data_IF_087988163337
#
_entry.id   IF_087988163337
#
_cell.length_a   1.000
_cell.length_b   1.000
_cell.length_c   1.000
_cell.angle_alpha   90.00
_cell.angle_beta   90.00
_cell.angle_gamma   90.00
#
_symmetry.space_group_name_H-M   'P 1'
#
loop_
_entity.id
_entity.type
_entity.pdbx_description
1 polymer ?
#
# COMPACT_ATOMS: atom_id res chain seq x y z
N UNK A 1 18.87 -2.98 -7.45
CA UNK A 1 18.21 -3.80 -7.07
C UNK A 1 16.98 -3.65 -8.47
N UNK A 2 15.76 -4.76 -8.72
CA UNK A 2 15.10 -4.52 -9.45
C UNK A 2 13.95 -5.44 -8.57
N UNK A 3 12.83 -4.81 -9.36
CA UNK A 3 11.43 -5.03 -9.21
C UNK A 3 10.68 -5.60 -10.40
N UNK A 4 9.87 -6.43 -9.72
CA UNK A 4 9.00 -7.28 -11.30
C UNK A 4 7.69 -7.69 -10.20
N UNK A 5 6.81 -7.17 -10.96
CA UNK A 5 5.29 -8.19 -10.79
C UNK A 5 5.07 -9.14 -11.53
N UNK A 6 4.96 -10.23 -10.91
CA UNK A 6 4.85 -11.62 -11.94
C UNK A 6 4.21 -12.17 -12.94
N UNK A 7 2.41 -11.28 -12.12
CA UNK A 7 1.52 -11.08 -12.10
C UNK A 7 1.18 -10.45 -13.60
N UNK A 8 2.25 -8.97 -13.84
CA UNK A 8 1.35 -8.12 -14.39
C UNK A 8 1.65 -8.24 -16.31
N UNK A 9 2.46 -9.67 -16.01
CA UNK A 9 3.10 -10.16 -17.71
C UNK A 9 2.67 -11.75 -17.68
N UNK A 10 2.33 -11.79 -18.59
CA UNK A 10 2.32 -13.40 -18.99
C UNK A 10 3.40 -14.61 -18.76
N UNK A 11 3.36 -15.41 -18.46
CA UNK A 11 4.27 -16.67 -18.24
C UNK A 11 4.99 -16.96 -19.01
N UNK A 12 4.64 -17.05 -20.63
CA UNK A 12 6.04 -16.72 -21.63
C UNK A 12 6.93 -15.41 -21.55
N UNK A 13 6.29 -14.25 -21.11
CA UNK A 13 6.87 -13.21 -21.23
C UNK A 13 7.97 -12.94 -20.16
N UNK A 14 7.39 -13.69 -19.11
CA UNK A 14 8.21 -13.75 -17.61
C UNK A 14 9.49 -14.54 -17.89
N UNK A 15 9.28 -15.81 -18.46
CA UNK A 15 10.41 -17.14 -18.52
C UNK A 15 10.89 -16.73 -19.68
N UNK A 16 9.96 -16.31 -20.84
CA UNK A 16 10.49 -17.38 -22.45
C UNK A 16 9.52 -18.20 -22.72
N UNK A 17 9.27 -18.33 -23.98
CA UNK A 17 8.83 -18.60 -25.03
C UNK A 17 8.59 -19.20 -25.77
N UNK A 18 8.34 -20.59 -26.78
CA UNK A 18 8.55 -20.68 -28.31
C UNK A 18 7.69 -19.92 -28.79
N UNK A 19 7.70 -18.90 -30.63
CA UNK A 19 6.99 -18.68 -31.03
C UNK A 19 6.20 -19.53 -31.94
N UNK A 20 4.65 -19.64 -31.73
CA UNK A 20 4.04 -20.74 -32.31
C UNK A 20 4.10 -21.08 -33.88
N UNK A 21 4.77 -19.58 -34.85
CA UNK A 21 4.72 -19.91 -35.98
C UNK A 21 6.51 -19.98 -36.33
N UNK A 22 7.37 -19.07 -35.83
CA UNK A 22 9.04 -19.16 -36.05
C UNK A 22 9.35 -20.31 -35.55
N UNK A 23 9.04 -21.19 -34.29
CA UNK A 23 9.70 -21.85 -33.51
C UNK A 23 11.04 -21.19 -32.83
N UNK A 24 10.92 -19.91 -33.14
CA UNK A 24 12.56 -19.33 -32.82
C UNK A 24 12.08 -19.03 -30.73
N UNK A 25 13.28 -19.03 -30.10
CA UNK A 25 12.57 -19.03 -28.41
C UNK A 25 12.67 -17.38 -28.33
N UNK A 26 12.02 -16.79 -27.36
CA UNK A 26 12.58 -15.27 -27.00
C UNK A 26 12.42 -15.51 -25.69
N UNK A 27 13.29 -14.66 -25.57
CA UNK A 27 13.88 -15.00 -23.54
C UNK A 27 12.91 -13.83 -22.84
N UNK A 28 12.41 -14.31 -21.58
CA UNK A 28 11.18 -13.68 -20.64
C UNK A 28 12.02 -12.88 -19.65
N UNK A 29 11.37 -11.61 -19.12
CA UNK A 29 11.58 -10.83 -18.34
C UNK A 29 12.46 -11.09 -17.49
N UNK A 30 12.35 -12.24 -16.93
CA UNK A 30 13.11 -12.97 -15.49
C UNK A 30 14.46 -13.43 -15.94
N UNK A 31 14.23 -14.17 -16.93
CA UNK A 31 15.41 -14.79 -17.71
C UNK A 31 16.79 -13.85 -17.85
N UNK A 32 16.39 -12.38 -18.44
CA UNK A 32 16.82 -11.63 -18.84
C UNK A 32 17.68 -10.65 -17.76
N UNK A 33 16.80 -10.70 -16.59
CA UNK A 33 17.68 -10.66 -15.09
C UNK A 33 18.36 -10.98 -14.70
N UNK A 34 17.94 -12.30 -14.34
CA UNK A 34 18.71 -13.41 -13.63
C UNK A 34 20.00 -13.66 -14.92
N UNK A 35 20.13 -13.63 -16.38
CA UNK A 35 21.55 -13.51 -16.87
C UNK A 35 22.11 -11.94 -16.14
N UNK A 36 21.75 -10.99 -16.12
CA UNK A 36 22.64 -10.47 -15.83
C UNK A 36 22.91 -9.71 -14.51
N UNK A 37 22.49 -10.82 -13.49
CA UNK A 37 22.64 -11.01 -12.05
C UNK A 37 24.23 -11.64 -12.06
N UNK A 38 23.62 -12.85 -12.75
CA UNK A 38 24.31 -14.50 -12.93
C UNK A 38 26.06 -13.42 -13.57
N UNK A 39 26.14 -12.87 -14.68
CA UNK A 39 27.14 -12.20 -15.58
C UNK A 39 28.18 -11.02 -14.79
N UNK A 40 27.02 -10.13 -13.47
CA UNK A 40 27.97 -9.26 -12.85
C UNK A 40 28.76 -9.49 -12.17
N UNK A 41 29.93 -8.90 -12.25
CA UNK A 41 31.30 -8.91 -11.88
C UNK A 41 31.61 -7.97 -10.45
N UNK A 42 30.48 -6.97 -9.87
CA UNK A 42 30.05 -6.35 -8.71
C UNK A 42 29.88 -7.13 -7.41
N UNK A 43 30.90 -6.71 -6.56
CA UNK A 43 30.95 -6.94 -5.21
C UNK A 43 29.59 -6.74 -4.37
N UNK A 44 28.56 -5.98 -5.33
CA UNK A 44 27.57 -5.67 -4.51
C UNK A 44 26.71 -6.73 -4.36
N UNK A 45 25.70 -6.97 -2.62
CA UNK A 45 24.57 -7.54 -2.84
C UNK A 45 23.73 -7.51 -3.82
N UNK A 46 23.10 -8.18 -4.31
CA UNK A 46 22.09 -7.84 -5.80
C UNK A 46 20.99 -8.33 -5.06
N UNK A 47 19.44 -7.70 -5.28
CA UNK A 47 18.19 -8.10 -5.00
C UNK A 47 17.23 -7.74 -5.92
N UNK A 48 16.79 -8.92 -6.17
CA UNK A 48 15.61 -9.49 -7.34
C UNK A 48 14.39 -9.39 -6.16
N UNK A 49 13.49 -8.57 -6.35
CA UNK A 49 12.17 -8.18 -5.71
C UNK A 49 11.44 -8.82 -6.43
N UNK A 50 10.82 -9.80 -6.09
CA UNK A 50 8.94 -10.15 -6.81
C UNK A 50 7.57 -9.76 -6.13
N UNK A 51 7.19 -8.47 -6.62
CA UNK A 51 5.76 -7.60 -5.93
C UNK A 51 4.58 -8.11 -6.40
N UNK A 52 4.03 -8.96 -5.85
CA UNK A 52 2.94 -9.26 -6.47
C UNK A 52 2.31 -10.51 -5.43
N UNK A 53 1.00 -11.08 -6.27
CA UNK A 53 0.36 -12.62 -5.79
C UNK A 53 0.84 -13.68 -5.93
N UNK A 54 1.32 -14.11 -5.31
CA UNK A 54 1.86 -15.97 -5.78
C UNK A 54 0.85 -16.39 -6.27
N UNK A 55 1.07 -17.54 -7.06
CA UNK A 55 0.33 -18.10 -8.00
C UNK A 55 0.91 -19.89 -8.37
N UNK A 56 0.10 -20.71 -7.99
CA UNK A 56 0.90 -21.98 -8.49
C UNK A 56 1.67 -21.98 -9.39
N UNK A 57 1.31 -21.61 -10.70
CA UNK A 57 1.74 -21.72 -12.00
C UNK A 57 3.02 -20.97 -12.35
N UNK A 58 3.31 -19.90 -11.93
CA UNK A 58 4.36 -19.36 -11.82
C UNK A 58 5.69 -19.84 -10.75
N UNK A 59 4.87 -20.23 -9.73
CA UNK A 59 6.06 -19.77 -8.20
C UNK A 59 6.76 -21.41 -9.05
N UNK A 60 5.70 -22.50 -8.81
CA UNK A 60 6.48 -23.85 -9.66
C UNK A 60 7.42 -24.08 -10.40
N UNK A 61 7.59 -23.21 -11.75
CA UNK A 61 9.20 -22.69 -12.60
C UNK A 61 10.02 -22.13 -11.53
N UNK A 62 9.90 -21.81 -10.61
CA UNK A 62 10.86 -20.83 -9.69
C UNK A 62 11.59 -21.81 -8.50
N UNK A 63 10.78 -22.86 -8.14
CA UNK A 63 11.19 -23.82 -6.93
C UNK A 63 12.73 -24.66 -7.57
N UNK A 64 13.12 -24.17 -8.65
CA UNK A 64 14.58 -25.16 -8.28
C UNK A 64 15.66 -23.39 -8.49
N UNK A 65 15.52 -22.71 -8.10
CA UNK A 65 16.06 -21.68 -7.98
C UNK A 65 15.92 -20.84 -6.09
N UNK A 66 15.01 -21.54 -5.80
CA UNK A 66 14.66 -21.20 -4.30
C UNK A 66 15.85 -22.14 -3.40
N UNK A 67 15.74 -23.66 -4.23
CA UNK A 67 16.55 -24.49 -3.54
C UNK A 67 18.27 -24.27 -3.34
N UNK A 68 19.18 -24.68 -2.62
CA UNK A 68 20.44 -24.86 -2.67
C UNK A 68 21.02 -24.49 -3.56
N UNK A 69 20.42 -25.14 -5.08
CA UNK A 69 21.23 -25.08 -5.95
C UNK A 69 21.35 -23.45 -6.74
N UNK A 70 20.56 -22.89 -6.51
CA UNK A 70 20.47 -21.52 -7.19
C UNK A 70 20.28 -21.28 -8.80
N UNK A 71 19.55 -22.73 -9.00
CA UNK A 71 19.59 -22.04 -10.44
C UNK A 71 18.34 -22.21 -11.33
N UNK A 72 18.27 -21.34 -12.11
CA UNK A 72 17.06 -20.95 -12.39
C UNK A 72 17.37 -21.91 -14.27
N UNK A 73 16.27 -22.92 -14.37
CA UNK A 73 16.49 -24.10 -15.59
C UNK A 73 15.06 -23.32 -16.45
N UNK A 74 15.13 -23.00 -17.40
CA UNK A 74 14.47 -22.45 -18.23
C UNK A 74 13.88 -23.07 -19.73
N UNK A 75 12.36 -23.25 -20.05
CA UNK A 75 12.17 -23.90 -21.11
C UNK A 75 12.76 -24.43 -22.64
N UNK A 76 13.80 -23.40 -22.26
CA UNK A 76 14.64 -23.28 -23.46
C UNK A 76 15.82 -24.84 -23.09
N UNK A 77 15.85 -25.55 -22.12
CA UNK A 77 17.15 -26.15 -21.79
C UNK A 77 18.40 -25.28 -20.89
N UNK A 78 18.33 -23.75 -21.26
CA UNK A 78 18.85 -23.18 -20.35
C UNK A 78 19.07 -22.71 -18.66
N UNK A 79 20.06 -22.97 -18.30
CA UNK A 79 20.52 -23.34 -16.75
C UNK A 79 21.80 -22.50 -16.62
N UNK A 80 20.76 -21.04 -15.91
CA UNK A 80 21.33 -19.51 -15.45
C UNK A 80 21.47 -19.92 -14.13
N UNK A 81 23.33 -20.01 -13.54
CA UNK A 81 23.20 -20.15 -12.26
C UNK A 81 23.83 -18.90 -11.25
N UNK A 82 22.70 -18.32 -10.35
CA UNK A 82 22.51 -17.43 -9.36
C UNK A 82 24.16 -17.25 -8.86
N UNK A 83 24.89 -16.40 -8.69
CA UNK A 83 26.17 -15.82 -7.91
C UNK A 83 25.43 -15.93 -6.30
N UNK A 84 26.31 -16.22 -5.34
CA UNK A 84 25.62 -16.21 -3.99
C UNK A 84 25.70 -15.16 -3.08
N UNK A 85 26.04 -13.85 -4.37
CA UNK A 85 26.03 -12.60 -3.54
C UNK A 85 24.37 -11.82 -4.29
N UNK A 86 23.79 -12.85 -4.68
CA UNK A 86 22.16 -12.61 -5.20
C UNK A 86 21.02 -13.11 -4.22
N UNK A 87 20.47 -12.29 -3.66
CA UNK A 87 19.07 -12.54 -2.82
C UNK A 87 17.76 -12.20 -3.71
N UNK A 88 16.85 -13.01 -3.47
CA UNK A 88 15.16 -12.93 -4.35
C UNK A 88 14.37 -12.42 -3.20
N UNK A 89 13.66 -11.33 -3.20
CA UNK A 89 12.90 -11.06 -2.24
C UNK A 89 11.66 -11.35 -2.66
N UNK A 90 10.36 -11.62 -2.01
CA UNK A 90 8.92 -11.73 -2.60
C UNK A 90 7.85 -10.97 -1.62
N UNK A 91 7.63 -10.15 -2.17
CA UNK A 91 6.26 -8.79 -1.76
C UNK A 91 5.28 -9.60 -2.06
N UNK A 92 5.01 -10.33 -0.56
CA UNK A 92 3.32 -10.92 -1.30
C UNK A 92 2.28 -10.46 0.11
N UNK A 93 0.91 -10.58 -0.56
CA UNK A 93 -0.27 -10.67 0.21
C UNK A 93 -0.66 -11.78 1.13
N UNK A 94 -0.45 -12.61 0.58
CA UNK A 94 -1.06 -13.96 0.64
C UNK A 94 -0.29 -15.26 0.18
N UNK A 95 0.04 -16.35 0.77
CA UNK A 95 0.74 -17.70 0.65
C UNK A 95 -0.57 -18.61 0.35
N UNK A 96 -1.25 -18.63 0.00
CA UNK A 96 -2.88 -19.33 -0.27
C UNK A 96 -3.03 -20.40 -1.05
N UNK A 97 -2.26 -20.01 -2.15
CA UNK A 97 -2.14 -20.91 -3.32
C UNK A 97 -0.11 -21.24 -3.61
N UNK A 98 0.55 -21.17 -2.32
CA UNK A 98 1.84 -21.45 -2.12
C UNK A 98 2.11 -22.94 -1.99
N UNK A 99 2.70 -23.97 -2.37
CA UNK A 99 2.90 -25.09 -1.71
C UNK A 99 3.75 -25.09 -0.49
N UNK A 100 3.25 -26.03 0.26
CA UNK A 100 4.30 -25.83 1.52
C UNK A 100 5.58 -25.81 1.31
N UNK A 101 6.17 -26.95 0.09
CA UNK A 101 7.54 -27.28 -0.04
C UNK A 101 8.16 -26.15 -0.72
N UNK A 102 6.95 -25.00 -1.24
CA UNK A 102 7.89 -23.83 -1.70
C UNK A 102 8.03 -22.78 -0.56
N UNK A 103 7.06 -23.09 0.34
CA UNK A 103 7.19 -21.76 1.69
C UNK A 103 8.52 -22.22 2.73
N UNK A 104 8.85 -23.91 2.80
CA UNK A 104 10.02 -24.09 3.17
C UNK A 104 11.10 -24.01 3.31
N UNK A 105 11.31 -23.26 1.89
CA UNK A 105 12.87 -22.93 1.21
C UNK A 105 13.03 -21.52 1.23
N UNK A 106 11.99 -20.66 1.88
CA UNK A 106 12.60 -19.25 2.04
C UNK A 106 12.36 -19.34 3.76
N UNK A 107 13.00 -17.91 4.05
CA UNK A 107 12.49 -17.40 5.14
C UNK A 107 11.71 -16.47 5.13
N UNK A 108 11.09 -16.73 5.97
CA UNK A 108 9.74 -16.18 6.21
C UNK A 108 9.20 -14.94 7.44
N UNK A 109 9.19 -14.03 6.45
CA UNK A 109 9.23 -12.61 7.43
C UNK A 109 7.42 -12.14 7.28
N UNK A 110 7.00 -12.23 8.60
CA UNK A 110 5.42 -11.69 8.79
C UNK A 110 5.60 -10.17 9.31
N UNK A 111 4.84 -9.23 8.43
CA UNK A 111 4.58 -8.22 8.78
C UNK A 111 3.17 -7.77 9.57
N UNK A 112 3.00 -7.79 10.69
CA UNK A 112 1.69 -7.17 10.93
C UNK A 112 1.37 -6.35 10.56
N UNK A 113 -0.31 -6.17 9.98
CA UNK A 113 -0.88 -5.05 9.19
C UNK A 113 -1.30 -3.97 10.35
N UNK A 114 -1.20 -4.55 11.56
CA UNK A 114 -1.51 -3.12 12.73
C UNK A 114 -0.01 -2.63 13.36
N UNK A 115 0.65 -3.34 13.19
CA UNK A 115 2.39 -3.10 13.86
C UNK A 115 2.58 -1.79 13.17
N UNK A 116 2.29 -1.18 11.93
CA UNK A 116 2.20 0.00 10.79
C UNK A 116 1.11 0.68 10.92
N UNK A 117 0.92 1.35 12.07
CA UNK A 117 -0.29 2.25 12.06
C UNK A 117 -0.58 3.11 11.52
N UNK A 118 -1.70 4.63 10.95
CA UNK A 118 -1.64 5.17 10.59
C UNK A 118 -0.71 6.27 10.57
N UNK A 119 -0.33 5.97 12.46
CA UNK A 119 0.07 7.58 12.80
C UNK A 119 1.56 7.55 12.15
N UNK A 120 2.25 6.86 11.85
CA UNK A 120 3.83 6.95 11.02
C UNK A 120 3.80 7.71 9.90
N UNK A 121 2.86 7.25 9.66
CA UNK A 121 2.81 7.71 8.29
C UNK A 121 2.34 9.12 7.55
N UNK A 122 1.25 9.26 8.46
CA UNK A 122 0.92 11.06 8.90
C UNK A 122 2.25 11.73 9.87
N UNK A 123 2.76 11.02 10.92
CA UNK A 123 4.07 11.76 11.17
C UNK A 123 5.16 12.07 10.16
N UNK A 124 4.95 11.15 9.11
CA UNK A 124 5.92 11.33 7.34
C UNK A 124 5.37 12.62 6.47
N UNK A 125 4.34 12.27 6.15
CA UNK A 125 3.28 13.26 5.57
C UNK A 125 3.60 14.99 6.17
N UNK A 126 3.63 14.86 7.68
CA UNK A 126 3.44 16.37 8.07
C UNK A 126 5.20 16.82 7.92
N UNK A 127 5.98 15.99 8.18
CA UNK A 127 7.23 16.53 7.87
C UNK A 127 8.01 17.09 6.20
N UNK A 128 6.91 16.16 5.18
CA UNK A 128 7.12 16.59 3.70
C UNK A 128 6.27 17.95 3.82
N UNK A 129 5.19 18.23 4.38
CA UNK A 129 4.48 19.60 4.63
C UNK A 129 5.23 21.03 3.92
N UNK A 130 4.79 21.95 3.18
CA UNK A 130 6.11 23.11 2.74
C UNK A 130 6.18 24.08 3.82
N UNK A 131 7.45 24.35 3.92
CA UNK A 131 8.49 25.15 4.99
C UNK A 131 7.70 26.28 5.22
N UNK A 132 6.81 26.98 4.45
CA UNK A 132 6.13 28.18 5.22
C UNK A 132 5.16 28.16 5.96
N UNK A 133 4.42 26.37 6.31
CA UNK A 133 4.12 26.15 7.59
C UNK A 133 4.46 25.78 8.49
N UNK A 134 4.21 26.81 9.80
CA UNK A 134 5.09 26.69 11.41
C UNK A 134 4.95 25.78 11.53
N UNK A 135 5.59 25.55 12.43
CA UNK A 135 5.20 24.51 13.78
C UNK A 135 4.27 24.81 14.69
N UNK A 136 3.60 25.65 14.75
CA UNK A 136 2.21 26.02 15.04
C UNK A 136 0.77 25.08 14.47
N UNK A 137 1.04 25.33 13.27
CA UNK A 137 0.19 25.00 11.78
C UNK A 137 0.28 23.30 11.53
N UNK A 138 1.33 22.79 11.59
CA UNK A 138 2.04 21.40 11.96
C UNK A 138 1.51 20.72 12.93
N UNK A 139 1.21 21.40 14.78
CA UNK A 139 0.51 21.10 15.50
C UNK A 139 -0.95 20.83 15.69
N UNK A 140 -1.55 21.88 14.89
CA UNK A 140 -2.63 21.82 14.76
C UNK A 140 -3.02 20.51 13.89
N UNK A 141 -2.21 20.31 12.71
CA UNK A 141 -3.07 19.44 11.75
C UNK A 141 -2.80 17.82 12.98
N UNK A 142 -1.74 18.05 13.60
CA UNK A 142 -1.65 16.67 14.38
C UNK A 142 -2.84 16.66 15.54
N UNK A 143 -3.14 17.50 15.80
CA UNK A 143 -4.43 17.65 16.93
C UNK A 143 -5.49 17.03 16.20
N UNK A 144 -5.83 17.58 15.09
CA UNK A 144 -7.30 17.52 13.87
C UNK A 144 -6.49 15.96 13.88
N UNK A 145 -5.89 15.18 13.16
CA UNK A 145 -5.49 13.78 13.22
C UNK A 145 -5.71 12.96 14.35
N UNK A 146 -5.08 13.36 15.13
CA UNK A 146 -5.65 12.34 16.75
C UNK A 146 -6.72 12.38 17.32
N UNK A 147 -7.92 13.58 16.95
CA UNK A 147 -9.02 14.12 17.44
C UNK A 147 -10.51 13.08 16.24
N UNK A 148 -9.86 13.41 15.01
CA UNK A 148 -10.63 13.10 13.98
C UNK A 148 -11.05 11.40 13.52
N UNK A 149 -9.65 10.91 13.34
CA UNK A 149 -9.18 10.03 12.31
C UNK A 149 -9.77 8.87 13.61
N UNK A 150 -9.20 8.40 14.73
CA UNK A 150 -9.57 7.34 15.49
C UNK A 150 -10.94 6.99 15.36
N UNK A 151 -11.73 7.85 15.76
CA UNK A 151 -13.68 7.83 15.92
C UNK A 151 -13.71 7.56 14.45
N UNK A 152 -13.70 8.19 13.70
CA UNK A 152 -14.37 8.18 12.34
C UNK A 152 -13.87 7.05 11.64
N UNK A 153 -12.33 6.15 12.03
CA UNK A 153 -12.03 4.90 11.30
C UNK A 153 -13.03 3.73 11.96
N UNK A 154 -13.13 3.95 13.31
CA UNK A 154 -13.88 3.10 13.99
C UNK A 154 -15.34 3.01 13.55
N UNK A 155 -15.64 3.94 13.42
CA UNK A 155 -17.44 4.17 12.72
C UNK A 155 -16.73 3.39 11.25
N UNK A 156 -16.31 3.87 10.78
CA UNK A 156 -16.11 3.05 9.29
C UNK A 156 -15.89 1.62 9.60
N UNK A 157 -15.17 0.69 10.75
CA UNK A 157 -14.78 -0.52 10.47
C UNK A 157 -15.85 -0.91 11.19
N UNK A 158 -17.04 -0.10 11.66
CA UNK A 158 -18.32 -1.01 12.24
C UNK A 158 -19.22 -1.32 11.32
N UNK A 159 -19.70 -0.43 10.57
CA UNK A 159 -20.82 -0.15 9.30
C UNK A 159 -20.22 -0.60 8.27
N UNK A 160 -18.71 -0.91 7.47
CA UNK A 160 -18.36 -2.04 6.70
C UNK A 160 -18.10 -3.26 7.12
N UNK A 161 -18.92 -4.17 6.64
CA UNK A 161 -19.02 -5.54 6.60
C UNK A 161 -18.13 -6.40 6.17
N UNK A 162 -17.00 -5.81 5.30
CA UNK A 162 -15.89 -6.50 4.82
C UNK A 162 -15.05 -6.87 6.11
N UNK A 163 -14.66 -5.37 6.80
CA UNK A 163 -13.87 -5.88 8.40
C UNK A 163 -13.80 -6.89 9.11
N UNK A 164 -15.18 -7.42 9.17
CA UNK A 164 -15.74 -8.35 9.87
C UNK A 164 -15.54 -10.12 8.95
N UNK A 165 -14.82 -9.97 8.13
CA UNK A 165 -14.58 -10.86 6.79
C UNK A 165 -13.39 -10.90 6.84
N UNK A 166 -12.61 -11.53 7.40
CA UNK A 166 -11.92 -12.45 7.07
C UNK A 166 -11.65 -14.22 6.89
N UNK A 167 -13.01 -14.52 7.11
CA UNK A 167 -13.45 -15.84 7.38
C UNK A 167 -14.30 -16.29 6.61
N UNK A 168 -14.27 -16.19 5.18
CA UNK A 168 -15.59 -16.23 3.80
C UNK A 168 -15.46 -15.36 2.72
N UNK A 169 -14.97 -16.17 2.12
CA UNK A 169 -15.07 -15.85 0.41
C UNK A 169 -16.29 -15.47 -0.30
N UNK A 170 -17.42 -15.99 0.54
CA UNK A 170 -18.79 -15.70 0.03
C UNK A 170 -19.50 -13.96 0.08
N UNK A 171 -18.73 -13.43 0.81
CA UNK A 171 -19.61 -11.74 0.85
C UNK A 171 -18.87 -10.63 0.67
N UNK A 172 -17.89 -10.75 -0.89
CA UNK A 172 -18.18 -9.68 -1.08
C UNK A 172 -19.11 -8.79 -1.63
N UNK A 173 -19.90 -7.78 -0.50
CA UNK A 173 -20.76 -6.68 -0.60
C UNK A 173 -20.59 -6.31 -2.03
N UNK A 174 -21.66 -6.57 -2.95
CA UNK A 174 -21.04 -6.01 -4.32
C UNK A 174 -20.98 -4.70 -5.01
N UNK A 175 -20.95 -3.76 -3.84
CA UNK A 175 -21.29 -2.28 -3.93
C UNK A 175 -19.97 -1.54 -3.75
N UNK A 176 -19.20 -1.94 -2.35
CA UNK A 176 -18.10 -1.30 -1.66
C UNK A 176 -16.73 -1.89 -1.81
N UNK A 177 -15.83 -0.77 -2.24
CA UNK A 177 -14.49 -1.13 -2.56
C UNK A 177 -13.64 -1.97 -1.56
N UNK A 178 -12.70 -2.68 -1.28
CA UNK A 178 -12.22 -3.36 -0.46
C UNK A 178 -11.18 -2.09 0.30
N UNK A 179 -11.03 -1.32 1.28
CA UNK A 179 -10.30 -0.74 1.25
C UNK A 179 -9.77 -0.75 3.43
N UNK A 180 -8.31 -0.28 3.52
CA UNK A 180 -7.48 -0.74 4.66
C UNK A 180 -8.00 0.88 5.38
N UNK A 181 -7.12 0.90 6.93
CA UNK A 181 -7.28 2.20 7.54
C UNK A 181 -5.87 3.19 7.18
N UNK A 182 -5.14 2.31 6.69
CA UNK A 182 -3.86 3.10 5.83
C UNK A 182 -4.34 3.75 4.61
N UNK A 183 -5.05 3.40 3.65
CA UNK A 183 -5.91 3.82 2.40
C UNK A 183 -6.95 4.99 2.69
N UNK A 184 -7.46 4.83 3.56
CA UNK A 184 -8.08 5.66 4.19
C UNK A 184 -7.55 6.75 4.56
N UNK A 185 -6.56 6.94 5.55
CA UNK A 185 -6.01 7.49 5.96
C UNK A 185 -4.56 8.43 4.64
N UNK A 186 -4.63 7.66 3.71
CA UNK A 186 -3.74 8.05 2.69
C UNK A 186 -4.65 8.88 1.65
N UNK A 187 -5.64 8.42 1.20
CA UNK A 187 -6.92 9.19 0.73
C UNK A 187 -6.63 10.03 1.18
N UNK A 188 -6.93 10.85 2.74
CA UNK A 188 -7.16 11.78 3.59
C UNK A 188 -6.24 12.91 3.37
N UNK A 189 -4.73 12.58 2.80
CA UNK A 189 -3.72 12.74 3.10
C UNK A 189 -3.72 13.33 1.34
N UNK A 190 -3.86 12.48 0.36
CA UNK A 190 -4.03 13.10 -0.79
C UNK A 190 -4.89 14.19 -1.13
N UNK A 191 -5.85 14.10 -0.82
CA UNK A 191 -7.07 14.90 -0.77
C UNK A 191 -6.48 16.41 -0.36
N UNK A 192 -5.73 16.23 0.91
CA UNK A 192 -5.40 17.62 1.61
C UNK A 192 -4.29 18.25 1.07
N UNK A 193 -3.33 17.34 0.00
CA UNK A 193 -2.61 17.63 -0.89
C UNK A 193 -2.67 18.39 -2.03
N UNK A 194 -4.20 18.19 -2.47
CA UNK A 194 -5.13 18.97 -3.84
C UNK A 194 -5.37 20.65 -3.24
N UNK A 195 -5.25 20.67 -2.17
CA UNK A 195 -5.73 21.87 -1.94
C UNK A 195 -4.62 22.87 -1.02
N UNK A 196 -3.07 22.19 -0.83
CA UNK A 196 -2.19 22.81 -0.32
C UNK A 196 -1.16 23.83 -1.13
N UNK A 197 -1.61 23.88 -2.10
CA UNK A 197 -0.53 24.82 -2.92
C UNK A 197 -0.48 26.12 -3.19
N UNK A 198 -1.97 26.92 -2.17
CA UNK A 198 -1.72 27.92 -1.69
C UNK A 198 -0.78 28.26 -0.10
N UNK A 199 -0.13 27.17 0.49
CA UNK A 199 0.45 27.64 1.21
C UNK A 199 1.82 27.17 0.99
N UNK A 200 2.41 26.26 -0.65
CA UNK A 200 3.71 26.53 -1.02
C UNK A 200 4.01 28.00 -1.24
N UNK A 201 3.35 29.43 -1.27
CA UNK A 201 3.78 30.77 -1.76
C UNK A 201 3.96 31.47 -0.65
N UNK A 202 5.16 31.71 -0.64
CA UNK A 202 5.39 32.64 1.28
C UNK A 202 4.49 33.47 1.00
N UNK A 203 4.04 34.44 0.02
CA UNK A 203 3.02 35.93 -0.15
C UNK A 203 2.43 35.77 0.54
N UNK A 204 1.47 34.32 0.31
CA UNK A 204 0.48 33.44 0.94
C UNK A 204 0.11 33.96 2.34
N UNK A 205 0.93 33.16 2.93
CA UNK A 205 1.64 32.90 4.47
C UNK A 205 1.73 34.28 4.86
N UNK A 206 2.62 35.28 4.48
CA UNK A 206 2.68 36.60 4.75
C UNK A 206 1.38 37.51 5.13
N UNK A 207 0.32 37.24 3.67
CA UNK A 207 -0.38 38.40 3.90
C UNK A 207 -1.81 37.98 4.47
N UNK A 208 -2.23 36.92 5.04
CA UNK A 208 -2.81 36.42 5.90
C UNK A 208 -2.36 36.11 7.38
N UNK A 209 -3.48 36.55 8.44
CA UNK A 209 -3.25 36.61 10.02
C UNK A 209 -3.24 35.17 9.93
N UNK A 210 -2.37 34.39 11.20
CA UNK A 210 -2.42 33.21 11.25
C UNK A 210 -3.49 32.41 11.96
N UNK A 211 -4.60 33.63 12.23
CA UNK A 211 -6.20 32.68 12.49
C UNK A 211 -6.45 32.18 11.04
N UNK A 212 -6.51 32.66 9.83
CA UNK A 212 -7.11 32.57 8.54
C UNK A 212 -6.59 31.33 8.42
N UNK A 213 -5.29 31.13 8.00
CA UNK A 213 -4.29 30.73 7.77
C UNK A 213 -4.53 28.89 8.51
N UNK A 214 -4.76 28.79 9.47
CA UNK A 214 -5.38 28.04 10.54
C UNK A 214 -6.74 27.83 10.67
N UNK A 215 -7.82 28.61 10.29
CA UNK A 215 -9.40 28.29 10.03
C UNK A 215 -9.39 27.63 7.89
N UNK A 216 -8.41 27.69 7.39
CA UNK A 216 -8.21 27.04 6.52
C UNK A 216 -7.46 25.97 6.28
N UNK A 217 -6.74 25.26 6.92
CA UNK A 217 -6.15 24.68 7.10
C UNK A 217 -7.31 23.55 7.41
N UNK A 218 -7.68 23.90 8.82
CA UNK A 218 -9.01 23.31 9.39
C UNK A 218 -10.23 22.81 8.19
N UNK A 219 -10.95 23.64 7.47
CA UNK A 219 -11.21 23.50 6.32
C UNK A 219 -11.35 22.79 5.81
N UNK A 220 -9.99 22.67 4.87
CA UNK A 220 -8.92 21.40 4.26
C UNK A 220 -9.41 20.31 4.55
N UNK A 221 -8.79 20.13 6.29
CA UNK A 221 -8.70 18.68 6.46
C UNK A 221 -10.13 18.20 6.64
N UNK A 222 -11.11 18.66 7.12
CA UNK A 222 -12.48 18.51 7.27
C UNK A 222 -13.10 17.90 6.03
N UNK A 223 -12.59 18.96 5.08
CA UNK A 223 -13.62 18.46 3.34
C UNK A 223 -12.50 17.07 2.93
N UNK A 224 -11.63 17.41 3.37
CA UNK A 224 -10.82 15.86 3.05
C UNK A 224 -10.85 14.43 3.63
N UNK A 225 -11.57 14.54 5.04
CA UNK A 225 -12.01 13.88 6.31
C UNK A 225 -13.28 13.12 5.29
N UNK A 226 -14.26 13.92 5.39
CA UNK A 226 -15.15 13.80 4.90
C UNK A 226 -15.05 12.82 3.55
N UNK A 227 -14.30 13.38 2.56
CA UNK A 227 -14.68 12.55 1.63
C UNK A 227 -13.41 11.54 1.17
N UNK A 228 -12.64 11.36 1.85
CA UNK A 228 -12.20 10.27 2.10
C UNK A 228 -12.62 9.18 3.57
N UNK A 229 -12.71 9.35 4.31
CA UNK A 229 -13.12 8.23 5.27
C UNK A 229 -14.46 7.97 5.12
N UNK A 230 -15.71 8.98 4.82
CA UNK A 230 -17.13 8.77 4.42
C UNK A 230 -17.10 8.33 3.13
N UNK A 231 -16.29 8.79 2.34
CA UNK A 231 -16.31 7.74 0.63
C UNK A 231 -17.01 6.50 0.53
N UNK A 232 -15.61 5.79 1.18
CA UNK A 232 -17.10 4.34 1.04
C UNK A 232 -18.14 3.79 2.08
N UNK A 233 -18.68 4.59 2.46
CA UNK A 233 -19.72 4.62 3.43
C UNK A 233 -21.30 4.53 2.22
N UNK A 234 -22.32 3.96 2.36
CA UNK A 234 -23.33 3.99 1.99
C UNK A 234 -24.22 4.96 2.20
N UNK A 235 -25.56 5.46 1.70
CA UNK A 235 -25.89 6.73 1.80
C UNK A 235 -27.15 6.74 3.37
N UNK A 236 -27.48 5.55 3.74
CA UNK A 236 -27.96 5.47 5.10
C UNK A 236 -26.24 5.82 6.40
N UNK A 237 -25.39 5.37 6.08
CA UNK A 237 -24.54 5.64 6.96
C UNK A 237 -23.43 6.91 6.92
N UNK A 238 -23.93 7.57 5.98
CA UNK A 238 -23.19 8.73 5.58
C UNK A 238 -23.95 9.76 6.54
N UNK A 239 -25.46 10.14 6.59
CA UNK A 239 -26.17 10.45 7.65
C UNK A 239 -25.63 10.42 9.12
N UNK A 240 -25.45 9.04 9.54
CA UNK A 240 -25.18 9.20 10.78
C UNK A 240 -23.48 9.70 10.58
N UNK A 241 -22.45 9.57 9.77
CA UNK A 241 -21.15 9.59 9.85
C UNK A 241 -21.12 11.64 9.59
N UNK A 242 -22.24 12.31 9.25
CA UNK A 242 -22.20 13.68 9.17
C UNK A 242 -22.32 14.02 11.13
N UNK A 243 -23.46 13.75 11.50
CA UNK A 243 -23.90 13.78 12.68
C UNK A 243 -22.44 13.49 13.39
N UNK A 244 -21.47 12.41 13.19
CA UNK A 244 -20.58 12.35 14.22
C UNK A 244 -19.59 13.36 13.66
N UNK A 245 -19.48 13.29 13.03
CA UNK A 245 -18.72 14.55 12.52
C UNK A 245 -18.74 15.93 13.04
N UNK A 246 -19.97 15.94 12.89
CA UNK A 246 -20.28 17.47 13.71
C UNK A 246 -20.57 17.44 15.56
N UNK A 247 -20.39 16.68 15.75
CA UNK A 247 -20.25 16.25 17.32
C UNK A 247 -18.53 16.31 17.31
N UNK A 248 -17.95 15.91 16.72
CA UNK A 248 -16.55 15.50 16.56
C UNK A 248 -16.12 17.01 16.78
N UNK A 249 -17.04 18.04 16.10
CA UNK A 249 -16.73 19.50 15.84
C UNK A 249 -16.75 20.41 17.05
N UNK A 250 -17.65 20.14 17.71
CA UNK A 250 -18.02 21.10 18.99
C UNK A 250 -17.66 20.48 20.36
N UNK A 251 -17.10 18.94 20.33
CA UNK A 251 -16.24 18.82 21.47
C UNK A 251 -16.01 17.56 21.13
N UNK A 252 -15.38 16.56 22.71
CA UNK A 252 -15.39 14.79 22.57
C UNK A 252 -16.70 14.97 22.42
N UNK A 253 -16.95 13.71 21.50
CA UNK A 253 -18.25 12.96 21.89
C UNK A 253 -18.43 12.55 23.04
N UNK A 254 -19.75 12.45 23.30
CA UNK A 254 -20.29 12.00 24.75
C UNK A 254 -20.24 10.67 24.22
N UNK A 255 -20.46 9.53 25.91
CA UNK A 255 -20.15 8.20 25.90
C UNK A 255 -21.29 7.67 24.24
N UNK A 256 -22.12 8.19 24.47
CA UNK A 256 -23.43 7.50 24.25
C UNK A 256 -23.07 7.09 22.16
N UNK A 257 -22.59 8.13 21.94
CA UNK A 257 -22.22 8.11 19.79
C UNK A 257 -21.29 6.94 19.84
N UNK A 258 -20.10 7.22 20.79
CA UNK A 258 -19.50 5.68 20.24
C UNK A 258 -19.75 4.01 20.84
N UNK A 259 -21.01 4.01 21.22
CA UNK A 259 -21.43 2.56 21.77
C UNK A 259 -22.90 2.03 20.69
N UNK A 260 -23.78 3.51 20.21
CA UNK A 260 -24.34 2.85 19.10
C UNK A 260 -24.05 2.63 17.81
#
# INVERSE_FOLDING_TARGET
MAVINPKSVTLGQLYGQFDPVSHEWTDGVLAVLFRKYAMSASPDRKWLVLDGPVDSVWIENINSVLDDNKKLCLMSGEIICLSASTNIVFEVGHLENASPATVSRCGMVYMEPMALGWKPLVESWLSNLPQTLTRTHKAVLTALFHRFVPPLLAFVRRHLPWFKLERSESYIQKDVSPTTDLNLVRSLMNLFDCFKGEFEDPAYTKHHPETDIRAHLESIFLFSAIWSLGGPLNEAHRAQFDVLVRELFRGPPSDEATRK
#
